data_IF_052019069195
#
_entry.id   IF_052019069195
#
_cell.length_a   1.000
_cell.length_b   1.000
_cell.length_c   1.000
_cell.angle_alpha   90.00
_cell.angle_beta   90.00
_cell.angle_gamma   90.00
#
_symmetry.space_group_name_H-M   'P 1'
#
loop_
_entity.id
_entity.type
_entity.pdbx_description
1 polymer ?
#
# COMPACT_ATOMS: atom_id res chain seq x y z
N UNK A 1 -5.58 6.83 12.44
CA UNK A 1 -5.04 6.46 13.44
C UNK A 1 -3.70 6.87 13.16
N UNK A 2 -2.98 7.69 13.22
CA UNK A 2 -1.48 7.90 12.83
C UNK A 2 -0.58 7.35 13.95
N UNK A 3 -0.16 5.59 14.25
CA UNK A 3 -0.12 5.38 15.42
C UNK A 3 1.79 5.53 15.53
N UNK A 4 2.29 5.74 14.44
CA UNK A 4 4.03 5.75 14.45
C UNK A 4 4.11 7.50 14.85
N UNK A 5 2.95 8.11 14.47
CA UNK A 5 3.69 9.31 14.95
C UNK A 5 3.01 9.75 16.69
N UNK A 6 1.90 9.28 16.94
CA UNK A 6 1.26 8.92 17.93
C UNK A 6 2.23 8.54 19.10
N UNK A 7 3.19 7.56 19.21
CA UNK A 7 4.47 6.92 19.70
C UNK A 7 5.58 8.09 19.82
N UNK A 8 6.10 8.33 18.71
CA UNK A 8 6.69 9.81 18.63
C UNK A 8 6.31 10.75 19.23
N UNK A 9 4.96 11.08 19.12
CA UNK A 9 4.72 12.11 20.18
C UNK A 9 4.76 12.07 21.61
N UNK A 10 4.03 10.86 22.04
CA UNK A 10 3.77 10.33 23.25
C UNK A 10 5.55 10.57 23.92
N UNK A 11 6.46 9.95 23.20
CA UNK A 11 8.10 9.59 24.09
C UNK A 11 8.35 11.32 24.06
N UNK A 12 8.45 11.93 22.55
CA UNK A 12 9.19 13.44 22.52
C UNK A 12 8.45 14.26 23.73
N UNK A 13 7.01 14.37 24.27
CA UNK A 13 6.61 14.61 25.54
C UNK A 13 6.62 14.57 26.57
N UNK A 14 7.16 13.10 26.83
CA UNK A 14 7.56 12.61 27.80
C UNK A 14 9.43 12.81 28.30
N UNK A 15 10.02 12.94 27.41
CA UNK A 15 11.38 13.30 27.51
C UNK A 15 11.19 14.77 27.76
N UNK A 16 10.28 15.49 27.20
CA UNK A 16 10.59 17.10 26.95
C UNK A 16 10.08 17.55 28.41
N UNK A 17 9.18 16.84 29.44
CA UNK A 17 8.92 16.99 30.53
C UNK A 17 9.28 16.22 31.88
N UNK A 18 10.21 15.49 31.78
CA UNK A 18 10.50 15.06 33.19
C UNK A 18 9.53 13.85 33.31
N UNK A 19 9.19 13.85 34.00
CA UNK A 19 7.48 12.89 34.91
C UNK A 19 6.11 13.72 34.42
N UNK A 20 5.78 13.16 33.87
CA UNK A 20 3.92 13.31 34.04
C UNK A 20 3.14 11.99 34.02
N UNK A 21 1.85 12.39 35.18
CA UNK A 21 0.68 11.60 35.15
C UNK A 21 0.11 11.15 33.68
N UNK A 22 -0.24 9.59 33.69
CA UNK A 22 -0.53 8.82 32.34
C UNK A 22 -2.17 10.25 32.10
N UNK A 23 -2.98 10.71 32.28
CA UNK A 23 -3.44 11.54 32.31
C UNK A 23 -3.35 12.77 31.74
N UNK A 24 -1.91 13.18 32.35
CA UNK A 24 -1.57 14.89 31.57
C UNK A 24 -1.23 14.17 30.46
N UNK A 25 -0.38 13.66 30.39
CA UNK A 25 0.36 13.07 29.41
C UNK A 25 -0.55 12.44 28.06
N UNK A 26 -1.76 11.82 28.27
CA UNK A 26 -2.66 12.01 27.26
C UNK A 26 -3.38 13.43 27.12
N UNK A 27 -3.87 14.47 28.03
CA UNK A 27 -4.31 15.42 27.67
C UNK A 27 -3.61 16.19 26.29
N UNK A 28 -2.30 16.37 27.08
CA UNK A 28 -1.19 16.99 25.86
C UNK A 28 -0.80 16.94 24.66
N UNK A 29 -0.57 15.09 24.37
CA UNK A 29 -0.72 14.39 22.84
C UNK A 29 -1.97 14.60 22.75
N UNK A 30 -3.24 13.94 22.91
CA UNK A 30 -4.20 13.86 22.04
C UNK A 30 -5.12 14.71 22.38
N UNK A 31 -4.54 15.82 22.54
CA UNK A 31 -5.38 17.10 22.25
C UNK A 31 -4.57 17.88 21.02
N UNK A 32 -3.77 17.42 20.29
CA UNK A 32 -3.21 17.30 18.95
C UNK A 32 -3.71 17.60 18.03
N UNK A 33 -4.15 18.35 16.68
CA UNK A 33 -4.90 17.93 15.27
C UNK A 33 -4.74 16.63 14.99
N UNK A 34 -3.74 16.45 14.49
CA UNK A 34 -3.69 14.66 14.28
C UNK A 34 -4.05 13.31 15.10
N UNK A 35 -4.47 13.80 16.14
CA UNK A 35 -4.86 12.92 17.05
C UNK A 35 -6.35 12.44 17.86
N UNK A 36 -7.65 13.88 16.92
CA UNK A 36 -8.84 13.99 17.40
C UNK A 36 -9.56 12.96 17.55
N UNK A 37 -9.48 11.75 16.25
CA UNK A 37 -10.00 10.70 15.96
C UNK A 37 -9.07 9.31 16.61
N UNK A 38 -8.18 9.21 17.63
CA UNK A 38 -7.46 8.47 18.41
C UNK A 38 -8.45 7.84 19.95
N UNK A 39 -8.63 6.58 20.17
CA UNK A 39 -9.65 6.42 21.00
C UNK A 39 -8.53 6.26 22.49
N UNK A 40 -9.33 6.45 23.26
CA UNK A 40 -8.59 6.60 24.58
C UNK A 40 -8.14 5.08 25.09
N UNK A 41 -8.87 4.01 24.75
CA UNK A 41 -8.20 2.36 25.05
C UNK A 41 -7.04 2.87 24.11
N UNK A 42 -7.07 2.93 22.92
CA UNK A 42 -5.93 2.72 21.52
C UNK A 42 -4.78 3.63 22.31
N UNK A 43 -4.58 4.65 22.99
CA UNK A 43 -3.77 5.60 23.54
C UNK A 43 -3.15 4.49 24.76
N UNK A 44 -4.38 4.75 25.58
CA UNK A 44 -4.17 3.37 27.05
C UNK A 44 -3.07 2.07 26.59
N UNK A 45 -3.49 1.60 25.37
CA UNK A 45 -2.87 0.28 24.99
C UNK A 45 -1.33 0.59 24.22
N UNK A 46 -1.17 1.85 23.80
CA UNK A 46 0.08 2.23 23.32
C UNK A 46 0.88 2.38 24.83
N UNK A 47 0.36 2.94 25.77
CA UNK A 47 1.04 3.68 26.91
C UNK A 47 1.59 2.10 27.82
N UNK A 48 0.50 1.18 27.41
CA UNK A 48 1.07 0.28 28.27
C UNK A 48 1.99 -1.06 27.82
N UNK A 49 2.21 -0.50 25.94
CA UNK A 49 2.79 -1.48 25.34
C UNK A 49 4.51 -0.49 25.30
N UNK A 50 4.10 1.09 25.46
CA UNK A 50 5.66 1.30 25.74
C UNK A 50 6.25 1.09 26.88
N UNK A 51 5.53 1.23 27.95
CA UNK A 51 5.89 0.64 29.24
C UNK A 51 6.69 -0.61 29.35
N UNK A 52 5.97 -1.79 28.81
CA UNK A 52 6.44 -3.31 28.66
C UNK A 52 7.96 -3.38 27.79
N UNK A 53 7.50 -2.24 26.89
CA UNK A 53 9.09 -2.29 25.90
C UNK A 53 10.06 -1.95 26.49
N UNK A 54 9.85 -0.90 27.95
CA UNK A 54 11.28 -0.23 28.16
C UNK A 54 10.83 1.32 27.38
N UNK A 55 9.87 1.70 26.85
CA UNK A 55 10.40 3.10 26.07
C UNK A 55 9.47 4.15 27.12
N UNK A 56 8.16 3.68 28.05
CA UNK A 56 8.01 4.29 29.50
C UNK A 56 8.48 3.68 30.49
N UNK A 57 9.00 4.56 31.16
CA UNK A 57 8.67 4.01 32.98
C UNK A 57 7.99 4.58 33.89
N UNK A 58 7.25 3.65 34.34
CA UNK A 58 6.22 4.18 35.36
C UNK A 58 7.29 4.50 37.54
N UNK A 59 6.72 5.43 37.94
CA UNK A 59 7.57 5.84 38.91
C UNK A 59 6.70 4.99 39.96
N UNK A 60 7.26 5.24 41.21
CA UNK A 60 6.65 4.84 42.12
C UNK A 60 5.60 5.80 42.78
N UNK A 61 5.15 6.98 42.14
CA UNK A 61 4.50 8.07 42.18
C UNK A 61 3.31 7.85 41.47
N UNK A 62 3.55 6.80 40.36
CA UNK A 62 2.90 6.18 38.80
C UNK A 62 2.87 7.94 38.11
N UNK A 63 3.47 8.30 37.86
CA UNK A 63 4.22 9.15 36.71
C UNK A 63 4.89 8.44 36.34
N UNK A 64 4.85 9.37 34.64
CA UNK A 64 5.42 8.29 33.46
C UNK A 64 6.62 9.13 33.33
N UNK A 65 7.79 8.54 32.74
CA UNK A 65 9.12 9.03 32.49
C UNK A 65 9.46 8.26 31.49
N UNK A 66 10.74 9.15 30.91
CA UNK A 66 11.22 8.31 29.91
C UNK A 66 11.89 6.82 30.31
N UNK A 67 12.12 5.91 29.61
CA UNK A 67 12.55 4.37 29.89
C UNK A 67 13.89 4.44 29.32
N UNK A 68 14.56 3.27 29.82
CA UNK A 68 16.33 2.95 29.29
C UNK A 68 16.18 3.40 27.52
N UNK A 69 15.35 2.29 26.98
CA UNK A 69 15.27 2.64 25.59
C UNK A 69 14.79 3.49 25.20
N UNK A 70 13.80 4.42 25.84
CA UNK A 70 12.96 5.84 24.89
C UNK A 70 14.44 6.70 25.08
N UNK A 71 14.91 6.79 25.69
CA UNK A 71 16.27 7.95 26.41
C UNK A 71 17.30 7.34 24.97
N UNK A 72 17.66 5.97 24.89
CA UNK A 72 18.21 5.63 23.77
C UNK A 72 17.82 6.14 22.81
N UNK A 73 16.18 6.17 21.95
CA UNK A 73 15.74 6.36 21.24
C UNK A 73 16.21 8.07 20.83
N UNK A 74 15.25 8.24 21.86
CA UNK A 74 15.45 9.77 21.62
C UNK A 74 16.37 10.99 21.66
N UNK A 75 17.86 9.99 22.12
CA UNK A 75 19.20 10.76 22.13
C UNK A 75 19.76 10.51 20.52
N UNK A 76 19.04 10.06 19.88
CA UNK A 76 19.65 10.24 18.65
C UNK A 76 18.61 10.88 17.41
N UNK A 77 19.62 11.92 16.69
CA UNK A 77 19.28 13.11 15.97
C UNK A 77 18.12 12.71 15.29
N UNK A 78 17.91 10.94 14.11
CA UNK A 78 17.29 10.66 13.63
C UNK A 78 15.80 10.87 14.41
N UNK A 79 15.69 10.66 15.05
CA UNK A 79 14.58 10.68 16.35
C UNK A 79 13.73 12.46 15.76
N UNK A 80 14.13 13.32 15.54
CA UNK A 80 13.41 14.45 15.27
C UNK A 80 12.57 14.27 14.07
N UNK A 81 12.96 13.53 13.23
CA UNK A 81 12.62 13.27 12.07
C UNK A 81 11.20 12.49 12.27
N UNK A 82 10.19 12.48 11.50
CA UNK A 82 9.08 11.72 11.36
C UNK A 82 8.86 10.90 10.41
N UNK A 83 9.79 11.23 9.16
CA UNK A 83 9.70 10.53 7.65
C UNK A 83 10.76 9.47 7.85
N UNK A 84 10.51 8.27 6.85
CA UNK A 84 11.25 7.06 7.34
C UNK A 84 12.45 8.30 6.62
N UNK A 85 13.72 7.36 7.28
CA UNK A 85 15.55 8.02 6.83
C UNK A 85 15.45 7.17 5.60
N UNK A 86 15.64 7.87 4.25
CA UNK A 86 16.31 6.94 3.14
C UNK A 86 17.39 6.61 3.78
N UNK A 87 17.32 5.39 3.67
CA UNK A 87 19.10 4.64 3.74
C UNK A 87 19.17 4.57 2.50
N UNK A 88 20.95 5.43 2.52
CA UNK A 88 21.31 5.08 0.94
C UNK A 88 22.55 3.99 0.86
N UNK A 89 22.26 3.20 0.62
CA UNK A 89 23.17 1.74 0.30
C UNK A 89 24.65 2.78 -1.06
N UNK A 90 25.85 2.03 -0.47
CA UNK A 90 27.15 2.54 -1.29
C UNK A 90 27.35 1.19 -2.54
N UNK A 91 27.10 1.31 -3.77
CA UNK A 91 27.13 0.21 -4.72
C UNK A 91 28.53 0.09 -5.02
N UNK A 92 29.27 -0.82 -5.01
CA UNK A 92 31.08 -1.19 -5.15
C UNK A 92 30.83 -2.34 -5.86
N UNK A 93 31.82 -1.92 -6.98
CA UNK A 93 32.67 -3.75 -7.66
C UNK A 93 33.64 -3.06 -7.51
N UNK A 94 34.33 -4.49 -6.52
CA UNK A 94 35.68 -4.65 -6.06
C UNK A 94 35.60 -3.59 -4.96
N UNK A 95 36.78 -2.84 -5.10
CA UNK A 95 37.44 -1.48 -4.68
C UNK A 95 36.64 -0.33 -5.33
N UNK A 96 36.34 -0.15 -6.37
CA UNK A 96 35.58 0.99 -6.59
C UNK A 96 33.87 1.06 -6.34
N UNK A 97 33.55 2.81 -6.11
CA UNK A 97 32.05 3.03 -5.83
C UNK A 97 31.75 3.30 -7.02
N UNK A 98 30.74 3.12 -6.94
CA UNK A 98 29.69 3.40 -8.61
C UNK A 98 28.51 4.26 -8.44
N UNK A 99 27.89 4.15 -7.07
CA UNK A 99 26.80 5.28 -6.76
C UNK A 99 26.12 4.64 -5.54
N UNK A 100 25.21 5.48 -5.38
CA UNK A 100 23.91 4.91 -4.68
C UNK A 100 22.73 4.35 -4.61
N UNK A 101 22.02 3.63 -4.12
CA UNK A 101 20.67 3.50 -4.34
C UNK A 101 20.09 2.87 -2.97
N UNK A 102 18.54 4.09 -2.94
CA UNK A 102 17.68 3.45 -1.97
C UNK A 102 16.96 1.87 -1.50
N UNK A 103 16.98 1.41 -2.62
CA UNK A 103 16.27 -0.04 -2.63
C UNK A 103 16.94 -0.62 -2.87
N UNK A 104 17.59 -1.38 -2.02
CA UNK A 104 18.83 -3.13 -2.16
C UNK A 104 18.11 -3.96 -2.85
N UNK A 105 17.88 -3.98 -3.78
CA UNK A 105 17.40 -5.60 -4.62
C UNK A 105 18.19 -6.92 -4.06
N UNK A 106 17.64 -7.83 -3.84
CA UNK A 106 17.63 -8.71 -3.30
C UNK A 106 19.39 -9.48 -3.69
N UNK A 107 20.40 -10.55 -3.31
CA UNK A 107 21.45 -10.77 -3.75
C UNK A 107 20.71 -11.41 -4.94
N UNK A 108 21.80 -12.02 -6.34
CA UNK A 108 21.32 -12.61 -7.33
C UNK A 108 20.16 -11.76 -8.41
N UNK A 109 19.69 -10.67 -7.91
CA UNK A 109 18.98 -10.09 -8.20
C UNK A 109 19.54 -8.72 -9.23
N UNK A 110 19.50 -8.17 -10.28
CA UNK A 110 19.97 -7.15 -11.02
C UNK A 110 19.49 -5.45 -11.04
N UNK A 111 20.05 -4.73 -11.28
CA UNK A 111 19.09 -3.33 -11.32
C UNK A 111 20.34 -2.59 -12.14
N UNK A 112 19.70 -1.46 -12.77
CA UNK A 112 20.40 -0.68 -13.59
C UNK A 112 20.77 0.79 -12.64
N UNK A 113 22.57 1.40 -12.65
CA UNK A 113 23.00 2.40 -11.79
C UNK A 113 23.83 2.56 -12.96
N UNK A 114 24.22 3.48 -13.17
CA UNK A 114 24.94 4.71 -14.08
C UNK A 114 24.63 4.15 -15.53
N UNK A 115 23.80 3.80 -16.23
CA UNK A 115 23.71 3.16 -17.14
C UNK A 115 24.17 2.11 -17.82
N UNK A 116 23.99 1.28 -16.68
CA UNK A 116 24.81 -0.02 -16.53
C UNK A 116 23.78 -0.95 -16.38
N UNK A 117 24.18 -2.44 -16.26
CA UNK A 117 23.34 -3.15 -15.18
C UNK A 117 24.05 -4.08 -14.15
N UNK A 118 23.55 -4.13 -13.23
CA UNK A 118 24.65 -4.65 -12.14
C UNK A 118 23.66 -5.97 -11.64
N UNK A 119 24.44 -7.12 -11.17
CA UNK A 119 24.01 -8.17 -10.28
C UNK A 119 24.60 -7.61 -9.08
N UNK A 120 23.76 -7.95 -7.93
CA UNK A 120 23.95 -8.33 -6.63
C UNK A 120 24.99 -9.43 -6.29
N UNK A 121 25.68 -8.97 -5.94
CA UNK A 121 26.57 -10.22 -5.53
C UNK A 121 26.39 -10.55 -3.51
N UNK A 122 26.24 -9.61 -2.93
CA UNK A 122 27.07 -9.27 -1.78
C UNK A 122 26.32 -8.09 -0.97
N UNK A 123 25.51 -8.15 0.39
CA UNK A 123 24.77 -6.83 0.87
C UNK A 123 25.72 -7.28 2.26
N UNK A 124 26.50 -6.11 2.55
CA UNK A 124 27.02 -5.81 3.67
C UNK A 124 25.80 -4.33 4.85
N UNK A 125 25.09 -5.35 5.06
CA UNK A 125 23.93 -4.51 5.86
C UNK A 125 24.45 -3.40 7.11
N UNK A 126 25.44 -4.10 7.70
CA UNK A 126 26.28 -3.21 8.77
C UNK A 126 26.86 -2.07 8.31
N UNK A 127 27.39 -2.02 7.27
CA UNK A 127 28.28 -1.13 6.94
C UNK A 127 27.53 -0.21 5.37
N UNK A 128 26.32 -0.59 5.50
CA UNK A 128 25.74 -0.46 3.74
C UNK A 128 26.20 -0.32 2.62
N UNK A 129 26.79 -1.71 2.08
CA UNK A 129 27.71 -1.58 0.92
C UNK A 129 27.10 -2.93 0.36
N UNK A 130 27.07 -2.59 -1.15
CA UNK A 130 26.64 -3.43 -2.16
C UNK A 130 27.64 -3.86 -2.67
N UNK A 131 28.16 -5.03 -3.09
CA UNK A 131 28.97 -5.50 -4.04
C UNK A 131 28.32 -5.88 -5.18
N UNK A 132 28.60 -5.48 -6.34
CA UNK A 132 28.17 -6.24 -7.77
C UNK A 132 29.51 -6.63 -8.60
N UNK A 133 28.79 -7.36 -9.22
CA UNK A 133 29.17 -7.65 -10.72
C UNK A 133 28.65 -6.70 -11.90
N UNK A 134 29.35 -6.50 -12.98
CA UNK A 134 29.01 -5.62 -14.43
C UNK A 134 28.32 -6.92 -14.98
N UNK A 135 26.93 -6.84 -15.52
CA UNK A 135 25.80 -8.30 -16.55
C UNK A 135 26.06 -7.52 -17.83
N UNK A 136 25.69 -7.78 -19.01
CA UNK A 136 25.36 -7.70 -20.01
C UNK A 136 23.85 -7.97 -20.50
N UNK A 137 22.83 -7.23 -20.67
CA UNK A 137 21.62 -6.80 -20.34
C UNK A 137 20.81 -6.04 -20.64
N UNK A 138 19.40 -5.91 -21.04
CA UNK A 138 18.50 -4.69 -21.01
C UNK A 138 18.17 -4.74 -19.25
N UNK A 139 17.78 -4.39 -18.39
CA UNK A 139 16.69 -4.50 -17.40
C UNK A 139 15.78 -3.60 -17.70
N UNK A 140 14.27 -3.57 -17.37
CA UNK A 140 13.06 -2.11 -17.13
C UNK A 140 13.74 -1.78 -16.03
N UNK A 141 14.19 -0.31 -15.94
CA UNK A 141 14.37 0.22 -15.08
C UNK A 141 12.96 0.72 -14.03
N UNK A 142 12.59 -0.11 -13.32
CA UNK A 142 11.90 0.96 -12.48
C UNK A 142 12.30 1.28 -11.27
N UNK A 143 12.26 2.25 -11.66
CA UNK A 143 12.14 3.67 -10.74
C UNK A 143 10.75 3.40 -9.40
N UNK A 144 10.39 2.79 -8.48
CA UNK A 144 9.74 2.21 -7.95
C UNK A 144 9.52 4.10 -7.30
N UNK A 145 9.92 4.64 -7.16
CA UNK A 145 9.73 6.18 -6.83
C UNK A 145 9.62 6.14 -4.78
N UNK A 146 8.56 7.69 -4.30
CA UNK A 146 8.10 6.95 -3.28
C UNK A 146 6.99 7.22 -3.71
N UNK A 147 6.17 6.35 -3.33
CA UNK A 147 4.44 6.42 -4.00
C UNK A 147 3.18 6.82 -2.86
N UNK A 148 3.11 7.79 -3.26
CA UNK A 148 1.87 8.73 -2.68
C UNK A 148 0.45 7.68 -3.50
N UNK A 149 -0.09 7.56 -2.36
CA UNK A 149 -1.39 6.87 -3.04
C UNK A 149 -2.06 7.97 -3.52
N UNK A 150 -2.75 6.99 -4.82
CA UNK A 150 -3.58 8.04 -6.09
C UNK A 150 -5.10 7.94 -5.80
N UNK A 151 -5.44 9.28 -5.65
CA UNK A 151 -6.97 9.25 -5.54
C UNK A 151 -7.64 8.85 -6.65
N UNK A 152 -9.01 8.21 -6.60
CA UNK A 152 -9.62 7.27 -7.40
C UNK A 152 -10.39 8.65 -8.49
N UNK A 153 -10.10 10.07 -8.37
CA UNK A 153 -10.96 10.50 -8.98
C UNK A 153 -9.88 10.94 -10.44
N UNK A 154 -8.40 11.00 -10.24
CA UNK A 154 -7.28 10.65 -11.31
C UNK A 154 -7.49 9.37 -12.14
N UNK A 155 -7.88 7.87 -11.67
CA UNK A 155 -8.36 6.93 -12.34
C UNK A 155 -9.30 6.95 -13.28
N UNK A 156 -10.28 7.67 -12.42
CA UNK A 156 -11.79 8.48 -13.54
C UNK A 156 -11.59 9.01 -14.46
N UNK A 157 -10.38 10.10 -14.38
CA UNK A 157 -9.88 10.93 -15.29
C UNK A 157 -9.49 10.16 -16.67
N UNK A 158 -8.33 9.39 -16.28
CA UNK A 158 -7.73 8.71 -16.98
C UNK A 158 -8.46 7.66 -17.88
N UNK A 159 -9.49 7.29 -16.79
CA UNK A 159 -10.74 6.58 -17.90
C UNK A 159 -11.36 7.33 -18.70
N UNK A 160 -11.56 8.56 -18.59
CA UNK A 160 -12.00 9.48 -19.51
C UNK A 160 -11.23 9.91 -20.80
N UNK A 161 -10.06 10.41 -20.27
CA UNK A 161 -9.27 10.06 -21.43
C UNK A 161 -8.82 9.14 -22.43
N UNK A 162 -9.27 8.15 -22.21
CA UNK A 162 -9.13 6.64 -23.46
C UNK A 162 -10.83 7.10 -23.64
N UNK A 163 -11.63 7.00 -23.51
CA UNK A 163 -13.17 7.07 -24.04
C UNK A 163 -13.18 8.11 -24.59
N UNK A 164 -12.35 9.41 -24.65
CA UNK A 164 -12.89 10.39 -25.36
C UNK A 164 -12.00 10.59 -26.45
N UNK A 165 -12.13 11.18 -27.61
CA UNK A 165 -11.60 11.46 -29.14
C UNK A 165 -10.91 12.92 -28.59
N UNK A 166 -11.00 13.84 -27.76
CA UNK A 166 -10.04 14.72 -27.71
C UNK A 166 -8.35 14.75 -27.67
N UNK A 167 -8.09 15.68 -28.63
CA UNK A 167 -6.35 16.10 -28.57
C UNK A 167 -6.32 16.70 -28.04
N UNK A 168 -5.66 16.79 -26.96
CA UNK A 168 -4.85 17.79 -26.02
C UNK A 168 -3.76 18.76 -26.60
N UNK A 169 -3.65 19.64 -26.17
CA UNK A 169 -2.14 20.74 -27.65
C UNK A 169 -1.59 20.68 -26.50
N UNK A 170 -1.44 20.15 -25.47
CA UNK A 170 0.18 20.42 -24.76
C UNK A 170 0.80 18.83 -25.07
N UNK A 171 -0.01 17.97 -25.98
CA UNK A 171 0.83 16.68 -25.99
C UNK A 171 1.64 16.90 -27.29
N UNK A 172 3.09 16.32 -26.90
CA UNK A 172 3.79 16.35 -28.37
C UNK A 172 3.65 14.92 -29.16
N UNK A 173 4.16 14.84 -30.38
CA UNK A 173 3.65 14.06 -30.93
C UNK A 173 3.60 12.69 -30.80
N UNK A 174 4.74 12.45 -30.32
CA UNK A 174 4.66 10.91 -29.39
C UNK A 174 3.84 10.26 -28.80
N UNK A 175 3.47 11.06 -28.02
CA UNK A 175 3.00 11.27 -26.71
C UNK A 175 1.10 10.97 -26.86
N UNK A 176 0.92 11.80 -27.93
CA UNK A 176 -0.25 12.16 -28.62
C UNK A 176 -0.55 10.96 -29.92
N UNK A 177 0.28 9.92 -30.61
CA UNK A 177 0.77 8.59 -31.08
C UNK A 177 0.25 7.59 -29.84
N UNK A 178 0.85 7.70 -28.83
CA UNK A 178 0.60 6.73 -27.42
C UNK A 178 -0.59 6.86 -27.27
N UNK A 179 -1.34 7.61 -26.82
CA UNK A 179 -2.34 7.76 -26.31
C UNK A 179 -3.54 7.51 -27.23
N UNK A 180 -3.57 7.24 -28.91
CA UNK A 180 -4.29 7.42 -29.71
C UNK A 180 -4.14 5.22 -30.52
N UNK A 181 -2.88 4.91 -29.50
CA UNK A 181 -2.82 3.69 -29.64
C UNK A 181 -3.92 2.90 -28.82
N UNK A 182 -3.73 3.47 -27.19
CA UNK A 182 -4.64 2.78 -26.14
C UNK A 182 -6.01 3.42 -26.11
N UNK A 183 -6.39 4.15 -27.29
CA UNK A 183 -7.98 4.66 -27.49
C UNK A 183 -8.25 3.54 -28.47
N UNK A 184 -7.67 2.97 -29.44
CA UNK A 184 -7.77 1.93 -30.29
C UNK A 184 -7.77 0.58 -29.65
N UNK A 185 -6.92 0.12 -28.89
CA UNK A 185 -6.52 -1.09 -28.14
C UNK A 185 -8.21 -1.23 -27.71
N UNK A 186 -9.12 0.29 -26.86
CA UNK A 186 -10.05 -0.21 -25.68
C UNK A 186 -11.10 -0.13 -26.82
N UNK A 187 -11.24 0.42 -28.23
CA UNK A 187 -12.41 0.26 -29.09
C UNK A 187 -12.24 -1.47 -29.07
N UNK A 188 -10.96 -2.07 -29.30
CA UNK A 188 -11.18 -3.36 -29.91
C UNK A 188 -11.48 -4.45 -28.44
N UNK A 189 -10.99 -3.95 -27.43
CA UNK A 189 -11.17 -4.70 -26.37
C UNK A 189 -12.21 -4.18 -25.15
N UNK A 190 -12.57 -3.17 -25.30
CA UNK A 190 -13.76 -2.45 -24.55
C UNK A 190 -13.39 -2.66 -22.58
N UNK A 191 -11.63 -2.37 -22.71
CA UNK A 191 -11.53 -2.59 -20.89
C UNK A 191 -11.80 -1.13 -19.93
N UNK A 192 -12.43 -0.05 -20.73
CA UNK A 192 -13.18 0.86 -19.94
C UNK A 192 -14.44 0.82 -19.91
N UNK A 193 -15.18 -0.48 -20.82
CA UNK A 193 -16.89 -0.50 -20.25
C UNK A 193 -17.01 -1.64 -19.25
N UNK A 194 -15.66 -2.86 -19.71
CA UNK A 194 -15.86 -4.04 -19.50
C UNK A 194 -14.75 -4.05 -18.02
N UNK A 195 -15.48 -4.02 -17.05
CA UNK A 195 -14.32 -4.21 -15.96
C UNK A 195 -13.62 -5.59 -15.76
N UNK A 196 -13.80 -6.62 -16.49
CA UNK A 196 -13.32 -7.47 -16.19
C UNK A 196 -12.66 -8.05 -17.92
N UNK A 197 -11.63 -8.65 -17.67
CA UNK A 197 -11.17 -9.53 -19.30
C UNK A 197 -11.01 -10.97 -18.88
N UNK A 198 -11.15 -11.55 -19.65
CA UNK A 198 -10.56 -12.84 -19.97
C UNK A 198 -9.07 -12.88 -20.55
N UNK A 199 -7.80 -13.43 -20.13
CA UNK A 199 -6.88 -13.58 -20.89
C UNK A 199 -6.56 -14.97 -21.10
N UNK A 200 -5.68 -15.50 -21.45
CA UNK A 200 -4.89 -16.38 -22.06
C UNK A 200 -4.62 -17.70 -20.20
N UNK A 201 -4.79 -19.10 -20.24
CA UNK A 201 -4.44 -19.83 -19.00
C UNK A 201 -5.12 -19.42 -18.36
N UNK A 202 -6.57 -19.59 -17.79
CA UNK A 202 -7.66 -18.93 -17.17
C UNK A 202 -7.10 -17.93 -16.67
N UNK A 203 -6.57 -17.05 -16.57
CA UNK A 203 -6.23 -16.04 -16.17
C UNK A 203 -6.96 -14.76 -16.28
N UNK A 204 -7.24 -13.70 -15.44
CA UNK A 204 -8.48 -12.48 -15.67
C UNK A 204 -7.77 -11.44 -15.55
N UNK A 205 -7.84 -10.00 -16.31
CA UNK A 205 -7.60 -8.82 -15.85
C UNK A 205 -8.85 -8.00 -15.84
N UNK A 206 -8.47 -7.50 -14.24
CA UNK A 206 -9.77 -6.51 -13.94
C UNK A 206 -8.90 -5.17 -13.73
N UNK A 207 -10.36 -4.26 -14.02
CA UNK A 207 -9.71 -2.97 -14.50
C UNK A 207 -10.63 -2.35 -13.32
N UNK A 208 -10.48 -1.63 -12.36
CA UNK A 208 -10.89 -1.31 -11.03
C UNK A 208 -11.17 0.34 -11.48
N UNK A 209 -10.21 0.82 -12.40
CA UNK A 209 -10.77 2.31 -11.76
C UNK A 209 -10.93 3.27 -10.42
N UNK A 210 -10.02 2.21 -9.75
CA UNK A 210 -10.47 3.24 -7.80
C UNK A 210 -8.86 3.62 -7.59
N UNK A 211 -8.66 4.33 -6.62
CA UNK A 211 -7.76 4.75 -6.09
C UNK A 211 -7.05 3.66 -5.57
N UNK A 212 -5.64 4.06 -4.72
CA UNK A 212 -5.06 3.27 -4.03
C UNK A 212 -5.63 2.23 -2.92
N UNK A 213 -6.30 2.97 -2.46
CA UNK A 213 -6.69 2.57 -1.06
C UNK A 213 -7.98 1.90 -1.33
N UNK A 214 -8.75 2.03 -1.99
CA UNK A 214 -9.87 1.79 -2.94
C UNK A 214 -9.27 0.12 -2.83
N UNK A 215 -8.49 0.34 -4.20
CA UNK A 215 -7.74 -1.26 -5.04
C UNK A 215 -7.63 -1.82 -3.89
N UNK A 216 -7.15 -1.42 -3.07
CA UNK A 216 -5.82 -2.12 -1.58
C UNK A 216 -7.20 -3.53 -0.99
N UNK A 217 -8.42 -2.08 -0.98
CA UNK A 217 -9.57 -3.01 -0.15
C UNK A 217 -10.41 -3.72 -0.95
N UNK A 218 -10.49 -3.58 -2.24
CA UNK A 218 -10.93 -4.17 -2.97
C UNK A 218 -10.16 -5.41 -3.58
N UNK A 219 -9.05 -5.62 -3.39
CA UNK A 219 -7.80 -6.85 -3.82
C UNK A 219 -8.21 -7.11 -2.71
N UNK A 220 -8.29 -6.89 -1.04
CA UNK A 220 -8.07 -7.82 0.02
C UNK A 220 -9.70 -8.59 -0.01
N UNK A 221 -10.60 -7.64 -0.37
CA UNK A 221 -12.51 -8.26 -0.32
C UNK A 221 -12.68 -9.39 -1.29
N UNK A 222 -11.63 -9.42 -1.98
CA UNK A 222 -11.72 -10.44 -2.83
C UNK A 222 -10.51 -11.88 -2.78
N UNK A 223 -9.37 -11.64 -2.30
CA UNK A 223 -8.61 -12.39 -1.44
C UNK A 223 -9.44 -13.41 0.30
N UNK A 224 -10.40 -12.39 0.77
CA UNK A 224 -10.88 -12.62 2.40
C UNK A 224 -12.01 -13.43 1.69
N UNK A 225 -13.26 -12.52 0.69
CA UNK A 225 -14.12 -12.99 0.84
C UNK A 225 -14.80 -13.60 -0.28
N UNK A 226 -13.94 -14.00 -1.36
CA UNK A 226 -14.17 -14.89 -2.72
C UNK A 226 -13.41 -15.69 -2.87
N UNK A 227 -11.80 -15.30 -2.85
CA UNK A 227 -11.06 -16.35 -3.62
C UNK A 227 -11.16 -17.96 -2.61
N UNK A 228 -11.71 -18.04 -1.69
CA UNK A 228 -11.61 -19.79 -1.18
C UNK A 228 -13.24 -20.25 -1.88
N UNK A 229 -14.06 -19.18 -1.99
CA UNK A 229 -15.54 -19.80 -2.43
C UNK A 229 -15.73 -19.88 -4.37
N UNK A 230 -14.72 -19.20 -4.70
CA UNK A 230 -15.14 -19.08 -6.12
C UNK A 230 -13.90 -20.01 -6.62
N UNK A 231 -12.60 -20.06 -5.98
CA UNK A 231 -11.21 -20.97 -6.32
C UNK A 231 -10.74 -19.45 -7.44
N UNK A 232 -10.31 -18.69 -6.80
CA UNK A 232 -9.37 -17.72 -6.80
C UNK A 232 -8.24 -17.92 -6.53
N UNK A 233 -7.50 -17.81 -7.81
CA UNK A 233 -5.82 -18.05 -7.16
C UNK A 233 -5.21 -16.64 -7.91
N UNK A 234 -3.61 -16.54 -7.31
CA UNK A 234 -2.57 -15.45 -7.59
C UNK A 234 -3.60 -14.29 -8.13
N UNK A 235 -4.37 -14.09 -6.78
CA UNK A 235 -4.71 -12.19 -6.64
C UNK A 235 -3.77 -11.36 -6.60
N UNK A 236 -3.00 -10.79 -7.73
CA UNK A 236 -1.99 -9.89 -7.90
C UNK A 236 -2.74 -8.64 -7.95
N UNK A 237 -1.50 -7.44 -7.94
CA UNK A 237 -2.23 -6.19 -7.91
C UNK A 237 -0.59 -5.34 -8.56
N UNK A 238 -0.81 -4.55 -9.73
CA UNK A 238 0.01 -3.30 -10.16
C UNK A 238 -0.58 -2.25 -9.74
N UNK A 239 -0.25 -1.21 -8.94
CA UNK A 239 0.02 -0.01 -8.07
C UNK A 239 -1.58 -0.37 -8.23
N UNK A 240 -2.59 1.21 -8.48
CA UNK A 240 -4.03 0.88 -8.98
C UNK A 240 -4.81 1.18 -10.34
N UNK A 241 -3.88 0.34 -11.10
CA UNK A 241 -4.17 0.26 -12.12
C UNK A 241 -4.93 -0.34 -12.92
N UNK A 242 -4.64 -2.13 -12.09
CA UNK A 242 -5.06 -3.36 -12.48
C UNK A 242 -4.97 -4.85 -11.58
N UNK A 243 -5.99 -5.26 -11.67
CA UNK A 243 -5.69 -6.63 -10.92
C UNK A 243 -5.67 -7.78 -11.63
N UNK A 244 -4.69 -9.00 -11.43
CA UNK A 244 -4.53 -10.04 -11.67
C UNK A 244 -5.33 -11.49 -11.40
N UNK A 245 -5.89 -11.92 -11.91
CA UNK A 245 -6.00 -13.29 -11.00
C UNK A 245 -6.21 -14.65 -11.56
N UNK A 246 -6.32 -16.08 -11.28
CA UNK A 246 -6.50 -17.32 -11.97
C UNK A 246 -8.03 -17.50 -11.41
N UNK A 247 -8.76 -18.00 -12.51
CA UNK A 247 -10.20 -18.78 -11.44
C UNK A 247 -9.95 -19.91 -13.16
N UNK A 248 -10.16 -21.18 -12.57
CA UNK A 248 -10.57 -22.31 -13.30
C UNK A 248 -12.06 -22.58 -13.43
N UNK A 249 -13.35 -22.79 -13.09
CA UNK A 249 -14.32 -22.15 -12.91
C UNK A 249 -15.06 -21.67 -12.33
N UNK A 250 -14.60 -20.15 -12.30
CA UNK A 250 -15.67 -19.02 -12.65
C UNK A 250 -15.25 -17.81 -13.88
N UNK A 251 -16.56 -17.90 -13.49
CA UNK A 251 -16.74 -16.98 -14.71
C UNK A 251 -17.00 -15.10 -14.63
N UNK A 252 -16.15 -14.41 -15.36
CA UNK A 252 -16.61 -12.52 -14.94
C UNK A 252 -18.11 -12.43 -14.24
N UNK A 253 -19.17 -12.99 -15.32
CA UNK A 253 -20.32 -12.71 -14.29
C UNK A 253 -20.66 -14.09 -13.05
N UNK A 254 -19.84 -14.73 -13.12
CA UNK A 254 -20.52 -15.67 -11.64
C UNK A 254 -19.32 -14.49 -10.49
N UNK A 255 -18.23 -14.38 -10.58
CA UNK A 255 -17.82 -13.18 -9.68
C UNK A 255 -18.13 -11.71 -9.59
N UNK A 256 -18.85 -11.31 -10.50
CA UNK A 256 -20.11 -10.15 -10.32
C UNK A 256 -20.73 -10.55 -9.19
N UNK A 257 -21.39 -11.61 -9.81
CA UNK A 257 -22.92 -11.75 -8.99
C UNK A 257 -22.93 -11.92 -8.05
N UNK A 258 -21.84 -12.79 -7.33
CA UNK A 258 -21.18 -13.11 -6.01
C UNK A 258 -20.42 -11.98 -5.32
N UNK A 259 -19.61 -11.18 -5.78
CA UNK A 259 -19.77 -10.23 -5.43
C UNK A 259 -20.82 -9.24 -4.77
N UNK A 260 -21.59 -8.69 -5.79
CA UNK A 260 -22.99 -8.04 -6.13
C UNK A 260 -23.75 -8.41 -4.80
N UNK A 261 -24.49 -10.18 -4.63
CA UNK A 261 -24.85 -10.69 -3.31
C UNK A 261 -24.17 -10.81 -2.38
N UNK A 262 -22.76 -10.69 -2.49
CA UNK A 262 -21.90 -10.70 -1.02
C UNK A 262 -22.14 -9.24 0.03
N UNK A 263 -22.37 -8.39 -1.08
CA UNK A 263 -22.47 -6.73 -0.41
C UNK A 263 -23.15 -6.08 -0.18
N UNK A 264 -24.51 -7.12 -0.80
CA UNK A 264 -25.96 -6.58 0.07
C UNK A 264 -26.90 -7.09 0.85
N UNK A 265 -26.16 -8.48 1.71
CA UNK A 265 -26.80 -9.28 2.01
C UNK A 265 -25.60 -9.14 3.67
N UNK A 266 -24.52 -8.64 3.60
CA UNK A 266 -23.41 -8.63 4.37
C UNK A 266 -22.94 -6.96 4.41
N UNK A 267 -22.39 -6.49 5.90
CA UNK A 267 -21.67 -5.78 6.35
C UNK A 267 -20.29 -5.91 6.59
N UNK A 268 -19.74 -5.55 5.36
CA UNK A 268 -18.12 -5.50 5.49
C UNK A 268 -17.53 -4.68 6.36
N UNK A 269 -17.02 -5.69 7.78
CA UNK A 269 -16.03 -4.41 8.44
C UNK A 269 -14.18 -4.62 7.86
N UNK A 270 -13.65 -3.66 7.47
CA UNK A 270 -12.18 -3.54 7.53
C UNK A 270 -11.57 -4.56 8.32
N UNK A 271 -11.88 -4.57 9.41
CA UNK A 271 -10.90 -5.71 10.21
C UNK A 271 -10.82 -6.34 9.84
N UNK A 272 -12.06 -7.66 8.98
CA UNK A 272 -12.18 -8.99 8.37
C UNK A 272 -11.61 -9.00 7.01
N UNK A 273 -10.64 -7.60 6.54
CA UNK A 273 -10.17 -7.87 5.32
C UNK A 273 -8.71 -7.89 5.61
N UNK A 274 -8.08 -7.86 6.81
CA UNK A 274 -6.45 -8.46 7.22
C UNK A 274 -6.57 -9.49 7.98
N UNK A 275 -5.58 -10.54 7.92
CA UNK A 275 -5.06 -11.80 8.34
C UNK A 275 -4.63 -11.21 9.83
N UNK A 276 -4.68 -12.00 10.42
CA UNK A 276 -4.20 -11.86 11.84
C UNK A 276 -2.69 -11.45 12.02
N UNK A 277 -1.86 -12.59 11.58
CA UNK A 277 -0.26 -12.48 11.29
C UNK A 277 0.18 -11.97 10.18
N UNK A 278 -0.81 -10.50 10.18
CA UNK A 278 -0.03 -9.30 9.15
C UNK A 278 0.79 -8.78 9.98
N UNK A 279 1.31 -7.94 9.94
CA UNK A 279 2.50 -6.97 10.69
C UNK A 279 2.35 -5.96 9.49
N UNK A 280 1.76 -5.20 9.44
CA UNK A 280 1.99 -3.82 8.75
C UNK A 280 3.34 -2.66 9.09
N UNK A 281 4.16 -2.75 8.16
CA UNK A 281 5.17 -1.94 8.72
C UNK A 281 5.34 -0.69 8.07
N UNK A 282 4.78 0.63 7.95
CA UNK A 282 5.22 1.76 6.57
C UNK A 282 5.69 2.48 7.01
N UNK A 283 5.63 3.01 8.31
CA UNK A 283 6.09 4.33 8.66
C UNK A 283 7.28 4.24 9.67
N UNK A 284 8.00 5.12 10.15
CA UNK A 284 9.18 5.06 10.88
C UNK A 284 9.30 4.44 12.04
N UNK A 285 8.31 4.46 12.74
CA UNK A 285 7.95 3.78 14.25
C UNK A 285 7.08 2.87 14.51
N UNK A 286 6.90 2.26 13.58
CA UNK A 286 5.61 1.22 13.58
C UNK A 286 6.39 -0.18 14.15
N UNK A 287 8.06 -0.58 14.00
CA UNK A 287 8.44 -1.90 14.64
C UNK A 287 8.21 -1.28 16.28
N UNK A 288 8.20 -0.44 16.60
CA UNK A 288 8.23 0.06 18.12
C UNK A 288 6.91 -0.22 18.87
N UNK A 289 5.54 -0.32 17.94
CA UNK A 289 4.37 -0.51 18.25
C UNK A 289 3.60 -2.07 18.07
N UNK A 290 3.11 -2.32 18.92
CA UNK A 290 2.05 -3.73 19.12
C UNK A 290 1.63 -3.89 17.81
N UNK A 291 1.89 -4.97 17.27
CA UNK A 291 1.21 -5.63 15.99
C UNK A 291 -0.43 -5.27 15.76
N UNK A 292 -1.34 -5.69 17.60
CA UNK A 292 -2.93 -5.32 17.44
C UNK A 292 -2.99 -3.71 17.37
N UNK A 293 -1.95 -2.62 17.37
CA UNK A 293 -2.28 -1.57 17.47
C UNK A 293 -2.30 -1.44 15.93
N UNK A 294 -0.98 -1.62 15.05
CA UNK A 294 -0.67 -1.20 13.50
C UNK A 294 -1.73 -2.00 13.04
N UNK A 295 -2.18 -3.36 12.60
CA UNK A 295 -3.19 -3.60 12.16
C UNK A 295 -4.68 -2.83 12.31
N UNK A 296 -5.27 -2.88 13.60
CA UNK A 296 -6.12 -1.08 14.13
C UNK A 296 -5.85 -0.09 12.69
N UNK A 297 -4.67 0.22 13.02
CA UNK A 297 -4.16 1.77 12.33
C UNK A 297 -4.02 1.33 10.64
N UNK A 298 -3.91 -0.28 10.04
CA UNK A 298 -3.85 -0.35 9.14
C UNK A 298 -5.24 -0.53 8.55
N UNK A 299 -5.78 -1.09 8.81
CA UNK A 299 -7.96 -1.17 8.65
C UNK A 299 -8.32 0.00 8.60
N UNK A 300 -8.02 0.93 9.86
CA UNK A 300 -8.48 2.50 9.85
C UNK A 300 -8.16 3.26 8.81
N UNK A 301 -7.13 3.67 8.53
CA UNK A 301 -6.16 4.88 7.48
C UNK A 301 -6.37 3.97 6.59
N UNK A 302 -5.80 2.64 5.90
CA UNK A 302 -4.94 2.56 4.40
C UNK A 302 -6.50 1.60 3.90
N UNK A 303 -7.65 1.41 4.45
CA UNK A 303 -8.46 0.49 3.68
C UNK A 303 -9.66 1.35 3.62
N UNK A 304 -10.65 1.53 2.96
CA UNK A 304 -11.91 2.32 2.58
C UNK A 304 -12.63 1.28 1.40
N UNK A 305 -13.85 0.74 1.59
CA UNK A 305 -14.61 0.02 0.76
C UNK A 305 -15.91 0.50 -0.09
N UNK A 306 -15.86 2.09 0.62
CA UNK A 306 -17.28 2.79 0.28
C UNK A 306 -16.73 3.13 -1.27
N UNK A 307 -15.92 3.40 -2.01
CA UNK A 307 -15.92 3.10 -3.81
C UNK A 307 -15.79 1.69 -4.30
N UNK A 308 -15.28 0.84 -3.57
CA UNK A 308 -15.05 -0.66 -3.80
C UNK A 308 -16.52 -1.15 -4.08
N UNK A 309 -17.02 -0.83 -3.14
CA UNK A 309 -18.93 -0.95 -3.03
C UNK A 309 -19.65 -0.17 -4.64
N UNK A 310 -19.55 0.61 -4.46
CA UNK A 310 -19.89 1.41 -6.24
C UNK A 310 -19.33 0.87 -6.79
N UNK A 311 -17.79 0.69 -7.45
CA UNK A 311 -17.55 -0.41 -8.28
C UNK A 311 -18.04 -2.06 -8.67
N UNK A 312 -18.51 -2.45 -7.72
CA UNK A 312 -18.85 -3.51 -7.87
C UNK A 312 -20.50 -3.36 -8.38
N UNK A 313 -21.06 -2.66 -8.21
CA UNK A 313 -22.45 -2.69 -8.29
C UNK A 313 -21.90 -2.39 -10.10
N UNK A 314 -20.99 -1.16 -10.59
CA UNK A 314 -20.60 -1.37 -11.85
C UNK A 314 -20.51 -2.00 -12.47
N UNK A 315 -19.86 -3.50 -12.18
CA UNK A 315 -18.88 -4.34 -12.70
C UNK A 315 -20.52 -5.54 -12.71
N UNK A 316 -21.30 -5.61 -12.07
CA UNK A 316 -22.40 -6.52 -12.11
C UNK A 316 -23.50 -6.08 -13.33
N UNK A 317 -23.31 -4.69 -13.26
CA UNK A 317 -24.31 -4.21 -14.56
C UNK A 317 -23.28 -4.22 -15.75
N UNK A 318 -22.10 -3.72 -16.04
CA UNK A 318 -21.11 -4.11 -17.36
C UNK A 318 -20.95 -5.59 -17.50
N UNK A 319 -20.94 -6.51 -16.33
CA UNK A 319 -20.76 -8.18 -17.32
C UNK A 319 -22.13 -8.66 -17.22
N UNK A 320 -23.17 -7.93 -16.72
CA UNK A 320 -25.47 -8.54 -17.31
C UNK A 320 -25.29 -7.63 -18.46
N UNK A 321 -24.34 -6.78 -19.15
CA UNK A 321 -24.61 -6.04 -20.76
C UNK A 321 -23.72 -7.30 -21.64
N UNK A 322 -22.81 -7.23 -21.07
CA UNK A 322 -22.00 -8.68 -21.93
C UNK A 322 -22.48 -9.70 -22.14
N UNK A 323 -22.89 -10.72 -21.34
CA UNK A 323 -24.27 -11.75 -21.39
C UNK A 323 -25.23 -11.41 -22.54
N UNK A 324 -25.91 -9.97 -22.52
CA UNK A 324 -26.55 -10.15 -22.91
C UNK A 324 -26.66 -9.82 -24.56
N UNK A 325 -25.14 -9.30 -24.95
CA UNK A 325 -24.70 -9.09 -26.19
C UNK A 325 -24.24 -10.34 -26.48
N UNK A 326 -23.46 -11.12 -25.90
CA UNK A 326 -23.06 -12.44 -26.23
C UNK A 326 -24.27 -13.77 -26.59
N UNK A 327 -25.29 -13.61 -26.16
CA UNK A 327 -26.89 -14.39 -26.36
C UNK A 327 -27.75 -14.06 -27.61
N UNK A 328 -27.12 -12.65 -28.08
CA UNK A 328 -27.83 -12.05 -29.50
C UNK A 328 -27.27 -12.50 -30.39
N UNK A 329 -25.86 -12.87 -30.43
CA UNK A 329 -24.92 -12.86 -31.63
C UNK A 329 -25.03 -14.29 -31.69
N UNK A 330 -25.76 -15.36 -30.73
CA UNK A 330 -25.52 -16.68 -31.02
C UNK A 330 -27.21 -17.24 -31.96
#
# INVERSE_FOLDING_TARGET
MPMSLLFHQTLSAAVSSGSLSPAKLAGRVLSLSPFRNVDKNDYRDLLVDMIKRGYLQQTEEKELICGEKGERLAGNFKFYAVFKDSEDYTVRIGSEEIGTITSVPPVGDRFALAGHVWEVEEIDVPRKLIYVKRVKGKMEISWPGDKGEIHTKILKRMKRVIEEDIIYPYLMPNAAKRLNDVRQLNKNTRFTECGIIPLVNMSYVMFPWLGTRSVRTFRRFLKFKCASKLGLTQIEQDSCYYLTYKAENCSPRELALFMKNYIDRNEIRMSELVGENEHPIYEKYDDFISQKLLLKSFYTDKLDFTESKERINEIDAETRKQQAAFQQQK
#
